data_IF_683252044084
#
_entry.id   IF_683252044084
#
_cell.length_a   1.000
_cell.length_b   1.000
_cell.length_c   1.000
_cell.angle_alpha   90.00
_cell.angle_beta   90.00
_cell.angle_gamma   90.00
#
_symmetry.space_group_name_H-M   'P 1'
#
loop_
_entity.id
_entity.type
_entity.pdbx_description
1 polymer ?
#
# COMPACT_ATOMS: atom_id res chain seq x y z
N UNK A 1 12.10 2.78 -12.91
CA UNK A 1 13.01 2.50 -11.58
C UNK A 1 12.79 1.43 -11.01
N UNK A 2 14.05 0.27 -11.11
CA UNK A 2 13.81 -1.00 -10.82
C UNK A 2 13.36 -1.20 -9.62
N UNK A 3 14.16 -1.14 -8.63
CA UNK A 3 13.51 -1.41 -6.94
C UNK A 3 12.62 -0.85 -6.41
N UNK A 4 11.85 0.38 -7.56
CA UNK A 4 10.58 0.59 -6.67
C UNK A 4 9.33 -0.27 -7.74
N UNK A 5 9.51 -0.92 -8.65
CA UNK A 5 8.98 -1.79 -9.47
C UNK A 5 8.72 -3.09 -8.64
N UNK A 6 9.77 -3.46 -7.85
CA UNK A 6 9.79 -4.87 -7.26
C UNK A 6 9.14 -4.06 -5.74
N UNK A 7 9.23 -3.22 -5.06
CA UNK A 7 8.37 -2.65 -4.12
C UNK A 7 6.51 -2.75 -3.90
N UNK A 8 6.15 -1.94 -5.86
CA UNK A 8 4.93 -1.91 -6.28
C UNK A 8 4.52 -3.23 -6.43
N UNK A 9 4.99 -4.46 -6.72
CA UNK A 9 4.81 -5.70 -6.92
C UNK A 9 4.67 -6.74 -6.07
N UNK A 10 5.51 -5.99 -4.58
CA UNK A 10 5.38 -6.92 -3.44
C UNK A 10 3.87 -6.60 -2.57
N UNK A 11 3.67 -5.11 -2.68
CA UNK A 11 2.54 -4.50 -2.11
C UNK A 11 1.22 -5.28 -3.38
N UNK A 12 1.70 -5.37 -4.46
CA UNK A 12 0.26 -6.05 -5.34
C UNK A 12 -0.14 -7.53 -4.66
N UNK A 13 1.51 -8.23 -4.70
CA UNK A 13 1.19 -9.74 -4.04
C UNK A 13 0.43 -9.70 -2.34
N UNK A 14 0.61 -8.59 -2.03
CA UNK A 14 0.22 -8.58 -0.57
C UNK A 14 -1.21 -8.58 -0.26
N UNK A 15 -1.80 -7.10 -1.28
CA UNK A 15 -3.52 -6.84 -1.40
C UNK A 15 -3.96 -8.31 -1.92
N UNK A 16 -3.49 -8.60 -3.16
CA UNK A 16 -4.15 -10.10 -3.27
C UNK A 16 -4.10 -11.37 -2.65
N UNK A 17 -3.21 -11.07 -1.75
CA UNK A 17 -3.43 -12.56 -0.41
C UNK A 17 -4.23 -12.25 0.70
N UNK A 18 -3.99 -10.91 0.68
CA UNK A 18 -5.31 -10.76 2.03
C UNK A 18 -6.83 -10.70 1.39
N UNK A 19 -6.93 -10.55 0.32
CA UNK A 19 -7.88 -10.24 -0.48
C UNK A 19 -9.46 -11.36 0.03
N UNK A 20 -9.20 -12.82 -0.25
CA UNK A 20 -9.78 -14.13 -0.30
C UNK A 20 -10.28 -14.09 1.35
N UNK A 21 -9.61 -13.49 2.44
CA UNK A 21 -9.83 -13.13 3.64
C UNK A 21 -10.38 -11.78 4.56
N UNK A 22 -10.66 -11.28 3.79
CA UNK A 22 -11.28 -9.27 4.10
C UNK A 22 -12.82 -9.95 4.74
N UNK A 23 -13.18 -10.83 4.38
CA UNK A 23 -14.92 -10.81 4.39
C UNK A 23 -14.92 -11.29 5.98
N UNK A 24 -13.81 -11.94 6.17
CA UNK A 24 -13.84 -12.75 7.40
C UNK A 24 -13.17 -11.89 8.80
N UNK A 25 -12.63 -10.74 8.62
CA UNK A 25 -11.87 -9.74 9.21
C UNK A 25 -12.92 -9.33 9.73
N UNK A 26 -12.44 -8.57 11.04
CA UNK A 26 -13.62 -7.69 11.45
C UNK A 26 -13.61 -6.40 11.00
N UNK A 27 -14.35 -5.42 11.44
CA UNK A 27 -14.57 -4.20 10.64
C UNK A 27 -13.18 -3.37 10.48
N UNK A 28 -12.94 -2.86 9.27
CA UNK A 28 -11.86 -2.57 9.05
C UNK A 28 -11.59 -1.52 7.53
N UNK A 29 -10.60 -0.62 7.69
CA UNK A 29 -10.68 0.16 6.14
C UNK A 29 -9.52 -0.25 5.49
N UNK A 30 -9.26 -1.66 5.59
CA UNK A 30 -7.97 -2.66 4.07
C UNK A 30 -8.24 -2.24 2.58
N UNK A 31 -9.50 -2.59 2.44
CA UNK A 31 -9.51 -2.38 0.53
C UNK A 31 -9.43 -0.86 0.52
N UNK A 32 -10.10 0.38 1.17
CA UNK A 32 -9.98 1.40 0.50
C UNK A 32 -8.53 1.86 1.40
N UNK A 33 -7.80 1.56 2.16
CA UNK A 33 -6.26 1.80 2.23
C UNK A 33 -5.55 1.13 0.88
N UNK A 34 -5.98 0.01 0.63
CA UNK A 34 -5.09 -0.95 -0.64
C UNK A 34 -5.25 0.24 -1.51
N UNK A 35 -6.23 0.39 -2.07
CA UNK A 35 -7.02 1.28 -3.48
C UNK A 35 -6.02 2.61 -2.78
N UNK A 36 -6.68 3.27 -2.00
CA UNK A 36 -5.70 4.46 -1.97
C UNK A 36 -4.00 4.50 -2.32
N UNK A 37 -3.62 3.25 -1.79
CA UNK A 37 -1.94 2.89 -2.22
C UNK A 37 -1.91 2.59 -3.09
N UNK A 38 -2.26 2.18 -4.25
CA UNK A 38 -2.70 1.18 -5.56
C UNK A 38 -2.44 2.70 -6.12
N UNK A 39 -3.49 3.76 -5.75
CA UNK A 39 -3.19 5.12 -7.24
C UNK A 39 -2.32 6.11 -6.49
N UNK A 40 -1.53 5.80 -5.19
CA UNK A 40 -0.64 6.27 -5.21
C UNK A 40 0.73 6.03 -5.58
N UNK A 41 1.11 4.79 -5.68
CA UNK A 41 1.80 3.84 -6.59
C UNK A 41 1.67 4.83 -8.18
N UNK A 42 0.61 4.55 -8.40
CA UNK A 42 0.27 5.21 -10.14
C UNK A 42 1.03 6.36 -9.95
N UNK A 43 0.08 7.41 -9.14
CA UNK A 43 0.35 8.67 -9.34
C UNK A 43 2.32 8.95 -9.12
N UNK A 44 2.65 8.16 -8.79
CA UNK A 44 4.33 7.97 -8.52
C UNK A 44 5.22 7.93 -9.50
N UNK A 45 4.77 6.36 -10.42
CA UNK A 45 5.03 6.39 -11.38
C UNK A 45 4.44 7.68 -12.44
N UNK A 46 3.26 7.82 -12.53
CA UNK A 46 3.34 8.89 -13.93
C UNK A 46 4.18 10.03 -13.78
N UNK A 47 4.04 10.84 -12.49
CA UNK A 47 4.48 12.03 -11.73
C UNK A 47 6.42 11.76 -12.87
N UNK A 48 6.65 10.62 -12.30
CA UNK A 48 7.97 10.29 -12.39
C UNK A 48 8.18 10.14 -14.04
N UNK A 49 7.55 9.36 -14.90
CA UNK A 49 7.40 9.58 -16.03
C UNK A 49 7.49 10.66 -16.90
N UNK A 50 6.52 11.61 -16.50
CA UNK A 50 6.78 12.81 -17.41
C UNK A 50 7.62 13.95 -16.35
N UNK A 51 9.05 13.07 -16.45
CA UNK A 51 9.98 14.16 -16.01
C UNK A 51 10.12 14.44 -14.35
N UNK A 52 8.99 14.55 -13.76
CA UNK A 52 9.21 15.38 -12.29
C UNK A 52 9.30 14.64 -11.27
N UNK A 53 10.92 14.26 -11.10
CA UNK A 53 11.18 13.22 -10.14
C UNK A 53 11.17 14.03 -8.70
N UNK A 54 11.54 15.56 -8.30
CA UNK A 54 11.53 15.63 -7.46
C UNK A 54 9.80 15.66 -6.90
N UNK A 55 9.10 16.01 -7.92
CA UNK A 55 7.55 15.70 -7.86
C UNK A 55 7.20 14.34 -7.08
N UNK A 56 7.82 13.64 -7.90
CA UNK A 56 7.97 11.62 -7.42
C UNK A 56 8.29 11.64 -6.31
N UNK A 57 9.08 12.53 -5.51
CA UNK A 57 10.45 11.84 -4.91
C UNK A 57 9.17 12.70 -3.20
N UNK A 58 8.33 13.63 -3.29
CA UNK A 58 7.42 14.26 -2.30
C UNK A 58 6.31 13.45 -1.84
N UNK A 59 5.88 13.04 -3.37
CA UNK A 59 4.55 11.88 -3.36
C UNK A 59 5.09 11.04 -2.70
N UNK A 60 6.13 10.43 -3.23
CA UNK A 60 6.43 9.00 -1.98
C UNK A 60 7.01 9.33 -0.73
N UNK A 61 7.32 10.52 -0.44
CA UNK A 61 8.02 10.48 1.62
C UNK A 61 6.63 11.20 1.82
N UNK A 62 5.87 12.10 1.52
CA UNK A 62 4.96 12.79 2.17
C UNK A 62 3.37 12.23 2.31
N UNK A 63 3.38 10.78 1.12
CA UNK A 63 1.98 10.68 0.92
C UNK A 63 1.73 8.73 1.07
N UNK A 64 3.04 8.20 0.03
CA UNK A 64 3.19 7.03 -0.22
C UNK A 64 3.49 6.70 1.07
N UNK A 65 4.24 6.71 1.66
CA UNK A 65 5.33 6.09 2.87
C UNK A 65 3.87 6.44 4.13
N UNK A 66 3.67 7.42 4.70
CA UNK A 66 2.62 8.12 5.14
C UNK A 66 1.24 6.55 5.65
N UNK A 67 0.87 6.86 3.88
CA UNK A 67 -0.28 6.10 3.78
C UNK A 67 0.08 4.27 3.67
N UNK A 68 1.38 3.80 3.84
CA UNK A 68 1.58 2.89 3.64
C UNK A 68 1.76 2.34 5.23
N UNK A 69 2.10 3.64 5.98
CA UNK A 69 2.38 2.98 7.79
C UNK A 69 0.84 2.91 8.39
N UNK A 70 -0.33 3.59 7.56
CA UNK A 70 -1.27 3.57 8.06
C UNK A 70 -2.03 2.17 7.77
N UNK A 71 -1.53 1.39 6.57
CA UNK A 71 -2.38 0.13 5.90
C UNK A 71 -1.12 -0.65 6.86
N UNK A 72 -0.20 -0.33 6.45
CA UNK A 72 0.28 -1.71 7.99
C UNK A 72 0.24 -1.66 9.24
N UNK A 73 -0.50 -0.87 9.87
CA UNK A 73 -0.80 -0.38 11.19
C UNK A 73 -2.66 -1.22 11.25
N UNK A 74 -3.62 -1.17 10.07
CA UNK A 74 -4.33 -1.41 10.27
C UNK A 74 -4.82 -3.21 9.81
N UNK A 75 -3.50 -3.66 8.95
CA UNK A 75 -3.30 -4.89 8.77
C UNK A 75 -2.67 -5.42 10.30
N UNK A 76 -2.15 -5.20 11.26
CA UNK A 76 -1.75 -6.21 12.36
C UNK A 76 -2.65 -5.60 13.05
N UNK A 77 -3.65 -4.76 13.01
CA UNK A 77 -4.82 -4.76 13.46
C UNK A 77 -5.76 -5.77 13.39
N UNK A 78 -6.11 -5.93 12.22
CA UNK A 78 -6.90 -6.89 11.70
C UNK A 78 -6.69 -8.65 12.12
N UNK A 79 -5.47 -8.77 12.18
CA UNK A 79 -4.44 -10.33 11.97
C UNK A 79 -4.30 -10.24 13.47
N UNK A 80 -4.13 -9.37 14.39
CA UNK A 80 -3.65 -9.88 15.49
C UNK A 80 -4.65 -10.61 16.66
N UNK A 81 -5.85 -11.09 15.75
CA UNK A 81 -6.83 -11.93 16.68
C UNK A 81 -6.15 -13.36 16.44
N UNK A 82 -5.88 -13.75 15.18
CA UNK A 82 -5.66 -14.56 14.56
C UNK A 82 -4.27 -14.99 14.92
N UNK A 83 -3.34 -14.43 15.46
CA UNK A 83 -1.97 -14.81 16.16
C UNK A 83 -1.74 -15.77 17.24
N UNK A 84 -1.68 -16.62 17.38
CA UNK A 84 -1.38 -17.65 18.19
C UNK A 84 0.17 -17.09 19.03
N UNK A 85 0.14 -16.73 20.09
CA UNK A 85 1.56 -16.94 21.12
C UNK A 85 2.09 -17.92 21.24
#
# INVERSE_FOLDING_TARGET
MMMFHDSANAFYQMQKSIQPVLEKLPGNELELLSDSLRDTIELVVYTYEEGNRGKAAEIMQFTLLPLYKKWQVELNRCFQPYLLS
#
